data_IF_474766987394
#
_entry.id   IF_474766987394
#
_cell.length_a   1.000
_cell.length_b   1.000
_cell.length_c   1.000
_cell.angle_alpha   90.00
_cell.angle_beta   90.00
_cell.angle_gamma   90.00
#
_symmetry.space_group_name_H-M   'P 1'
#
loop_
_entity.id
_entity.type
_entity.pdbx_description
1 polymer ?
#
# COMPACT_ATOMS: atom_id res chain seq x y z
N UNK A 1 10.62 4.50 -14.69
CA UNK A 1 10.09 4.87 -13.50
C UNK A 1 9.90 3.82 -12.40
N UNK A 2 9.98 4.24 -11.37
CA UNK A 2 9.62 3.78 -10.17
C UNK A 2 8.11 3.70 -9.89
N UNK A 3 7.32 2.37 -10.00
CA UNK A 3 5.98 2.23 -8.65
C UNK A 3 6.05 2.24 -7.95
N UNK A 4 5.73 2.96 -6.35
CA UNK A 4 5.52 2.70 -5.02
C UNK A 4 3.98 2.11 -5.06
N UNK A 5 3.93 0.74 -4.86
CA UNK A 5 2.67 0.45 -4.02
C UNK A 5 2.58 0.25 -2.86
N UNK A 6 1.39 0.89 -1.97
CA UNK A 6 1.52 1.57 -0.76
C UNK A 6 0.52 0.19 -0.28
N UNK A 7 1.17 -0.40 1.16
CA UNK A 7 0.16 -1.19 1.59
C UNK A 7 -0.82 -0.14 3.03
N UNK A 8 -1.54 -0.64 2.95
CA UNK A 8 -2.46 0.01 4.91
C UNK A 8 -1.32 0.23 5.88
N UNK A 9 -0.34 -0.66 6.33
CA UNK A 9 0.36 -0.28 7.48
C UNK A 9 1.50 0.93 7.01
N UNK A 10 1.47 1.00 5.67
CA UNK A 10 2.58 2.02 5.43
C UNK A 10 1.94 3.37 5.60
N UNK A 11 0.82 3.70 5.61
CA UNK A 11 -0.12 4.36 4.93
C UNK A 11 -0.26 4.74 6.17
N UNK A 12 -0.76 4.22 7.24
CA UNK A 12 -1.24 4.28 8.54
C UNK A 12 -0.24 5.09 9.43
N UNK A 13 1.48 4.32 9.24
CA UNK A 13 2.45 5.29 9.64
C UNK A 13 3.00 6.52 9.61
N UNK A 14 2.39 7.04 8.08
CA UNK A 14 2.38 8.17 8.04
C UNK A 14 1.12 9.13 8.70
N UNK A 15 0.22 8.79 8.75
CA UNK A 15 -1.10 9.24 9.53
C UNK A 15 -0.52 9.54 10.96
N UNK A 16 0.20 8.27 11.61
CA UNK A 16 0.35 8.37 12.84
C UNK A 16 1.46 9.20 13.17
N UNK A 17 2.09 9.53 12.02
CA UNK A 17 3.57 10.33 12.47
C UNK A 17 4.47 8.67 12.99
N UNK A 18 4.37 7.59 12.92
CA UNK A 18 5.07 6.88 13.81
C UNK A 18 6.76 6.41 12.81
N UNK A 19 7.08 5.26 13.60
CA UNK A 19 8.50 5.05 12.54
C UNK A 19 8.29 4.38 10.79
N UNK A 20 9.53 5.40 10.30
CA UNK A 20 9.22 5.46 8.90
C UNK A 20 8.40 6.39 8.44
N UNK A 21 7.65 7.17 9.27
CA UNK A 21 6.49 8.40 8.28
C UNK A 21 7.40 9.40 7.21
N UNK A 22 8.50 9.85 7.85
CA UNK A 22 9.58 10.41 6.75
C UNK A 22 9.80 9.69 5.73
N UNK A 23 9.56 8.86 5.87
CA UNK A 23 9.57 8.01 4.39
C UNK A 23 8.98 7.82 3.28
N UNK A 24 7.66 7.40 4.17
CA UNK A 24 6.27 7.31 3.70
C UNK A 24 6.20 9.03 2.59
N UNK A 25 6.36 9.83 3.67
CA UNK A 25 6.28 11.32 3.52
C UNK A 25 7.60 11.35 1.62
N UNK A 26 8.66 10.98 1.77
CA UNK A 26 9.22 11.04 0.21
C UNK A 26 8.58 10.30 -0.55
N UNK A 27 8.20 9.28 -0.39
CA UNK A 27 7.47 8.66 -1.32
C UNK A 27 6.69 9.27 -2.30
N UNK A 28 5.39 9.86 -1.53
CA UNK A 28 4.42 10.85 -1.58
C UNK A 28 4.26 12.03 -2.58
N UNK A 29 5.63 12.81 -1.67
CA UNK A 29 6.42 13.49 -2.53
C UNK A 29 6.77 13.51 -3.98
N UNK A 30 7.93 12.53 -3.48
CA UNK A 30 7.98 12.02 -5.34
C UNK A 30 7.12 11.65 -6.37
N UNK A 31 5.93 10.81 -5.79
CA UNK A 31 4.83 10.92 -6.80
C UNK A 31 4.00 12.63 -7.22
N UNK A 32 3.72 13.14 -5.91
CA UNK A 32 3.44 14.35 -6.72
C UNK A 32 4.54 15.22 -7.12
N UNK A 33 5.42 14.78 -7.58
CA UNK A 33 6.53 15.84 -8.18
C UNK A 33 6.49 14.87 -9.72
N UNK A 34 5.63 14.14 -10.04
CA UNK A 34 6.03 12.79 -10.98
C UNK A 34 7.09 12.55 -11.16
N UNK A 35 7.53 12.15 -9.76
CA UNK A 35 9.37 11.65 -10.26
C UNK A 35 9.43 9.62 -9.87
N UNK A 36 8.13 9.33 -9.51
CA UNK A 36 7.13 8.02 -9.33
C UNK A 36 6.07 8.36 -9.40
N UNK A 37 5.34 6.64 -9.38
CA UNK A 37 3.85 6.78 -9.40
C UNK A 37 3.50 5.97 -8.18
N UNK A 38 2.26 6.59 -7.92
CA UNK A 38 1.72 5.61 -6.47
C UNK A 38 0.57 5.01 -6.87
N UNK A 39 0.66 3.62 -6.09
CA UNK A 39 -0.76 2.30 -6.51
C UNK A 39 -0.68 2.08 -5.61
N UNK A 40 -2.38 1.67 -4.76
CA UNK A 40 -3.08 1.38 -3.99
C UNK A 40 -3.91 0.41 -4.48
N UNK A 41 -4.11 -0.59 -3.96
CA UNK A 41 -4.98 -1.37 -4.14
C UNK A 41 -6.63 -0.92 -3.61
N UNK A 42 -7.25 -1.29 -3.94
CA UNK A 42 -9.09 -1.14 -3.17
C UNK A 42 -9.39 -2.02 -2.16
N UNK A 43 -8.63 -2.93 -2.00
CA UNK A 43 -8.80 -3.48 -0.87
C UNK A 43 -8.43 -2.44 0.92
N UNK A 44 -6.71 -2.68 0.10
CA UNK A 44 -5.88 -1.80 0.96
C UNK A 44 -6.15 -0.27 1.46
N UNK A 45 -6.82 0.56 0.37
CA UNK A 45 -7.28 1.44 0.34
C UNK A 45 -8.71 1.45 1.46
N UNK A 46 -9.54 0.43 0.98
CA UNK A 46 -10.63 0.06 2.03
C UNK A 46 -10.19 0.10 3.56
N UNK A 47 -9.08 -0.80 3.86
CA UNK A 47 -8.75 -0.88 5.29
C UNK A 47 -8.19 0.66 5.23
N UNK A 48 -7.46 1.32 4.97
CA UNK A 48 -6.87 2.57 5.01
C UNK A 48 -8.08 3.66 5.51
N UNK A 49 -9.23 3.39 4.62
CA UNK A 49 -10.69 4.45 5.29
C UNK A 49 -11.20 3.66 6.09
N UNK A 50 -11.12 2.74 6.62
CA UNK A 50 -11.87 2.25 7.65
C UNK A 50 -11.45 2.77 8.86
N UNK A 51 -9.93 2.54 8.89
CA UNK A 51 -9.04 3.03 10.36
C UNK A 51 -9.10 4.14 10.35
N UNK A 52 -9.10 5.28 9.71
CA UNK A 52 -8.93 6.52 9.36
C UNK A 52 -10.34 7.14 10.00
N UNK A 53 -11.43 6.01 9.66
CA UNK A 53 -12.97 6.71 10.30
C UNK A 53 -13.20 6.20 11.53
N UNK A 54 -12.58 4.79 11.70
CA UNK A 54 -12.54 4.59 13.38
C UNK A 54 -11.99 5.70 14.51
N UNK A 55 -10.32 6.02 14.08
CA UNK A 55 -9.89 7.13 14.60
C UNK A 55 -10.30 7.97 14.49
N UNK A 56 -10.40 9.22 13.95
CA UNK A 56 -10.59 10.44 13.47
C UNK A 56 -11.71 11.09 12.99
N UNK A 57 -12.87 9.85 12.91
CA UNK A 57 -14.23 10.19 12.46
C UNK A 57 -14.75 10.79 11.24
N UNK A 58 -16.13 10.37 11.31
CA UNK A 58 -16.40 10.50 9.38
C UNK A 58 -16.29 11.79 8.36
N UNK A 59 -15.83 12.86 9.63
CA UNK A 59 -15.86 14.22 8.53
C UNK A 59 -14.12 14.37 8.24
N UNK A 60 -13.12 13.50 9.04
CA UNK A 60 -11.66 13.89 8.50
C UNK A 60 -11.43 12.61 8.03
N UNK A 61 -12.64 11.70 8.21
CA UNK A 61 -11.60 10.24 6.86
C UNK A 61 -11.47 10.68 5.22
N UNK A 62 -12.90 10.97 5.37
CA UNK A 62 -12.49 12.10 3.57
C UNK A 62 -11.42 12.48 3.23
N UNK A 63 -11.01 13.48 4.20
CA UNK A 63 -10.14 14.50 4.12
C UNK A 63 -8.60 14.12 4.02
N UNK A 64 -8.29 13.21 5.01
CA UNK A 64 -7.16 12.43 4.99
C UNK A 64 -7.05 11.11 4.24
N UNK A 65 -7.84 10.29 3.49
CA UNK A 65 -7.54 9.46 2.41
C UNK A 65 -7.01 10.20 1.34
N UNK A 66 -7.66 11.31 0.80
CA UNK A 66 -7.51 11.90 -0.22
C UNK A 66 -6.24 12.18 -0.17
N UNK A 67 -5.41 13.13 1.04
CA UNK A 67 -4.06 13.89 1.12
C UNK A 67 -3.33 12.42 0.84
N UNK A 68 -3.87 11.24 1.24
CA UNK A 68 -2.81 10.41 0.58
C UNK A 68 -2.45 10.33 -1.52
N UNK A 69 -3.58 10.75 -1.74
CA UNK A 69 -3.47 10.58 -3.41
C UNK A 69 -2.64 12.02 -4.23
N UNK A 70 -2.05 11.97 -4.56
CA UNK A 70 -1.11 13.11 -5.61
C UNK A 70 -1.97 12.93 -6.69
N UNK A 71 -1.66 13.95 -7.44
CA UNK A 71 -2.39 14.07 -8.73
C UNK A 71 -2.58 12.74 -9.80
N UNK A 72 -1.50 11.94 -9.33
CA UNK A 72 -2.02 10.81 -10.89
C UNK A 72 -1.58 9.73 -9.59
N UNK A 73 -2.06 9.57 -8.65
CA UNK A 73 -1.88 8.16 -7.85
C UNK A 73 -3.34 7.36 -8.54
N UNK A 74 -2.71 5.97 -8.43
CA UNK A 74 -3.99 5.20 -8.70
C UNK A 74 -4.63 4.20 -8.08
N UNK A 75 -5.45 4.45 -7.54
CA UNK A 75 -6.31 2.80 -6.89
C UNK A 75 -6.60 2.18 -7.60
N UNK A 76 -6.53 0.90 -8.01
CA UNK A 76 -6.55 -0.45 -8.20
C UNK A 76 -7.51 -0.85 -8.27
N UNK A 77 -8.30 -1.16 -9.22
CA UNK A 77 -9.82 -2.08 -8.65
C UNK A 77 -9.49 -3.14 -8.22
N UNK A 78 -10.09 -4.42 -7.37
CA UNK A 78 -10.78 -5.53 -7.48
C UNK A 78 -11.16 -6.26 -8.21
N UNK A 79 -10.74 -6.49 -9.58
CA UNK A 79 -11.21 -7.32 -10.73
C UNK A 79 -11.40 -8.60 -10.22
N UNK A 80 -12.41 -9.11 -10.79
CA UNK A 80 -11.97 -10.39 -10.88
C UNK A 80 -11.20 -11.24 -11.09
N UNK A 81 -10.31 -11.15 -11.89
CA UNK A 81 -8.55 -11.67 -12.59
C UNK A 81 -7.73 -11.28 -11.58
N UNK A 82 -8.08 -10.36 -11.14
CA UNK A 82 -7.32 -9.81 -9.51
C UNK A 82 -7.43 -10.44 -8.44
N UNK A 83 -8.42 -10.63 -8.01
CA UNK A 83 -9.48 -11.72 -6.84
C UNK A 83 -8.44 -13.32 -7.15
N UNK A 84 -8.54 -13.74 -8.35
CA UNK A 84 -8.74 -14.99 -8.70
C UNK A 84 -6.68 -15.17 -8.26
N UNK A 85 -6.22 -14.06 -8.92
CA UNK A 85 -4.44 -14.49 -8.65
C UNK A 85 -4.14 -14.08 -7.39
N UNK A 86 -4.83 -13.28 -6.68
CA UNK A 86 -4.87 -13.03 -4.99
C UNK A 86 -4.78 -14.37 -4.24
N UNK A 87 -6.05 -15.18 -4.87
CA UNK A 87 -6.53 -16.03 -3.70
C UNK A 87 -5.23 -17.41 -4.22
N UNK A 88 -4.96 -17.28 -5.39
CA UNK A 88 -3.75 -17.87 -5.42
C UNK A 88 -2.63 -17.88 -4.42
N UNK A 89 -2.27 -16.51 -4.41
CA UNK A 89 -0.93 -15.93 -3.83
C UNK A 89 -1.58 -16.37 -2.03
N UNK A 90 -2.53 -16.54 -1.44
CA UNK A 90 -2.73 -16.69 -0.25
C UNK A 90 -2.85 -18.05 0.27
N UNK A 91 -3.71 -18.86 -1.03
CA UNK A 91 -3.56 -20.29 -0.57
C UNK A 91 -1.97 -20.93 -0.26
N UNK A 92 -1.16 -20.12 -1.86
CA UNK A 92 0.83 -21.09 -2.11
C UNK A 92 1.64 -20.33 -1.33
N UNK A 93 1.11 -19.31 -0.54
CA UNK A 93 2.28 -18.64 0.60
C UNK A 93 1.82 -18.24 1.90
N UNK A 94 0.23 -18.24 1.84
CA UNK A 94 -0.34 -18.39 3.47
C UNK A 94 -0.32 -16.77 3.65
N UNK A 95 -0.81 -15.91 2.88
CA UNK A 95 -0.85 -14.19 3.33
C UNK A 95 -2.68 -14.33 3.52
N UNK A 96 -2.38 -13.23 4.30
CA UNK A 96 -4.06 -12.55 4.54
C UNK A 96 -4.04 -11.83 2.86
N UNK A 97 -5.72 -11.91 2.80
CA UNK A 97 -6.10 -11.77 1.46
C UNK A 97 -6.11 -10.12 0.73
N UNK A 98 -6.25 -9.54 2.01
CA UNK A 98 -5.91 -8.03 1.18
C UNK A 98 -4.48 -7.58 1.21
N UNK A 99 -2.84 -8.59 1.69
CA UNK A 99 -1.54 -8.72 1.47
C UNK A 99 -1.40 -9.07 0.28
N UNK A 100 -2.21 -10.04 -0.20
CA UNK A 100 -2.00 -10.49 -1.51
C UNK A 100 -2.28 -9.81 -2.86
N UNK A 101 -3.06 -9.10 -2.53
CA UNK A 101 -3.51 -8.22 -3.28
C UNK A 101 -2.64 -6.77 -3.46
N UNK A 102 -1.93 -6.67 -2.70
CA UNK A 102 -0.65 -5.39 -2.26
C UNK A 102 0.43 -6.38 -3.42
N UNK A 103 0.78 -7.69 -2.72
CA UNK A 103 2.22 -8.23 -3.68
C UNK A 103 1.65 -8.55 -4.57
N UNK A 104 0.16 -8.55 -5.34
CA UNK A 104 0.03 -8.83 -6.76
C UNK A 104 0.17 -8.05 -7.75
N UNK A 105 -0.03 -6.58 -7.45
CA UNK A 105 0.32 -5.67 -7.87
C UNK A 105 1.92 -5.12 -7.99
N UNK A 106 2.88 -5.39 -6.74
CA UNK A 106 3.55 -5.01 -6.49
C UNK A 106 4.90 -6.12 -7.00
N UNK A 107 4.58 -7.35 -7.47
CA UNK A 107 4.91 -8.78 -8.71
C UNK A 107 4.76 -8.40 -9.87
N UNK A 108 3.95 -7.19 -10.38
CA UNK A 108 3.60 -7.16 -11.69
C UNK A 108 4.58 -6.99 -12.39
N UNK A 109 5.87 -6.09 -12.08
CA UNK A 109 7.26 -5.49 -12.60
C UNK A 109 7.99 -5.27 -11.52
N UNK A 110 9.37 -5.81 -12.21
CA UNK A 110 10.73 -5.04 -11.57
C UNK A 110 10.79 -3.83 -11.21
N UNK A 111 10.06 -2.76 -11.87
CA UNK A 111 9.85 -1.44 -11.47
C UNK A 111 9.15 -0.96 -10.11
N UNK A 112 8.43 -2.13 -10.02
CA UNK A 112 7.55 -1.91 -8.99
C UNK A 112 8.01 -2.24 -7.11
N UNK A 113 7.62 -1.58 -6.39
CA UNK A 113 8.40 -1.34 -4.84
C UNK A 113 6.80 -1.26 -3.83
N UNK A 114 7.28 -2.63 -3.35
CA UNK A 114 6.09 -2.51 -2.03
C UNK A 114 6.32 -2.05 -1.01
N UNK A 115 5.80 -1.02 -0.51
CA UNK A 115 6.50 -0.49 1.12
C UNK A 115 5.32 -0.40 1.81
N UNK A 116 5.38 -0.84 3.18
CA UNK A 116 5.39 -1.92 3.73
C UNK A 116 5.60 -1.58 5.09
N UNK A 117 4.69 -1.64 6.55
CA UNK A 117 5.46 -1.93 8.03
C UNK A 117 5.21 -3.11 8.55
N UNK A 118 4.38 -3.80 7.42
CA UNK A 118 4.13 -5.08 8.08
C UNK A 118 5.21 -6.53 7.66
N UNK A 119 5.70 -6.69 8.73
CA UNK A 119 6.88 -7.53 8.55
C UNK A 119 6.63 -8.95 8.29
N UNK A 120 5.47 -9.65 8.07
CA UNK A 120 4.47 -10.58 7.72
C UNK A 120 5.38 -10.55 6.16
N UNK A 121 5.03 -9.93 5.15
CA UNK A 121 6.07 -9.19 3.70
C UNK A 121 6.87 -10.29 3.54
N UNK A 122 7.99 -10.40 4.72
CA UNK A 122 8.87 -10.73 4.64
C UNK A 122 8.89 -12.78 4.10
N UNK A 123 7.75 -13.25 4.51
CA UNK A 123 7.67 -14.47 3.79
C UNK A 123 7.76 -14.72 2.26
N UNK A 124 7.41 -13.57 1.90
CA UNK A 124 7.17 -13.69 0.52
C UNK A 124 7.74 -12.56 -0.50
N UNK A 125 9.37 -11.71 0.19
CA UNK A 125 10.21 -11.38 -0.65
C UNK A 125 11.11 -11.53 -1.59
N UNK A 126 10.75 -12.88 -1.85
CA UNK A 126 11.29 -13.54 -3.15
C UNK A 126 10.44 -13.01 -3.96
N UNK A 127 9.37 -12.72 -4.12
CA UNK A 127 7.90 -12.47 -5.17
C UNK A 127 7.95 -11.28 -5.50
N UNK A 128 8.58 -10.06 -5.01
CA UNK A 128 8.54 -9.00 -5.08
C UNK A 128 9.55 -8.18 -4.48
N UNK A 129 9.82 -6.83 -5.20
CA UNK A 129 10.77 -5.75 -4.17
C UNK A 129 9.95 -5.37 -3.08
N UNK A 130 10.27 -5.30 -1.97
CA UNK A 130 9.56 -4.80 -0.88
C UNK A 130 10.46 -3.65 0.12
N UNK A 131 10.37 -2.75 0.12
CA UNK A 131 11.11 -1.83 1.33
C UNK A 131 9.86 -1.99 2.45
N UNK A 132 10.86 -2.33 3.94
CA UNK A 132 10.21 -2.29 4.86
C UNK A 132 10.69 -1.09 5.50
N UNK A 133 9.40 -0.63 6.28
CA UNK A 133 9.69 0.89 6.76
C UNK A 133 10.42 0.55 7.99
N UNK A 134 10.93 0.95 9.51
CA UNK A 134 11.69 0.46 10.59
C UNK A 134 10.17 0.38 11.43
N UNK A 135 10.79 -0.48 12.18
CA UNK A 135 9.64 -1.46 13.31
C UNK A 135 9.46 -0.36 14.32
N UNK A 136 8.50 -0.79 15.09
CA UNK A 136 8.36 0.67 15.97
C UNK A 136 9.48 0.94 17.57
#
# INVERSE_FOLDING_TARGET
MITYVLDSSAALRYFDDGAGADRVEEVLTACASRRANLTISALQWGEIAGKLRKRFGESDEIRLLNSLLPSEATVVSATADRAVHAAALKVDRNIAYADAFALDLARASPEHILVTADYGFKAVDDLARIEFLPAK
#
